data_IF_343497950448
#
_entry.id   IF_343497950448
#
_cell.length_a   1.000
_cell.length_b   1.000
_cell.length_c   1.000
_cell.angle_alpha   90.00
_cell.angle_beta   90.00
_cell.angle_gamma   90.00
#
_symmetry.space_group_name_H-M   'P 1'
#
loop_
_entity.id
_entity.type
_entity.pdbx_description
1 polymer ?
#
# COMPACT_ATOMS: atom_id res chain seq x y z
N UNK A 1 -3.43 29.18 -4.92
CA UNK A 1 -2.02 28.76 -4.22
C UNK A 1 -2.83 27.35 -3.54
N UNK A 2 -2.74 26.43 -3.30
CA UNK A 2 -3.26 24.93 -2.99
C UNK A 2 -3.05 25.09 -1.31
N UNK A 3 -3.65 24.85 -0.43
CA UNK A 3 -3.45 25.24 0.97
C UNK A 3 -3.93 23.97 1.62
N UNK A 4 -3.11 22.65 1.10
CA UNK A 4 -3.49 20.94 1.29
C UNK A 4 -2.16 21.25 2.70
N UNK A 5 -2.97 20.22 3.82
CA UNK A 5 -1.53 20.25 4.69
C UNK A 5 -1.74 18.84 4.94
N UNK A 6 -0.48 18.45 5.67
CA UNK A 6 -0.09 16.90 6.10
C UNK A 6 -0.84 16.57 6.64
N UNK A 7 -1.95 17.03 7.94
CA UNK A 7 -3.09 16.54 8.00
C UNK A 7 -4.54 16.26 7.81
N UNK A 8 -4.26 16.78 6.43
CA UNK A 8 -5.69 16.33 5.48
C UNK A 8 -5.39 15.18 4.35
N UNK A 9 -3.84 15.04 3.83
CA UNK A 9 -3.72 13.88 3.26
C UNK A 9 -3.51 13.08 3.84
N UNK A 10 -3.12 13.05 5.15
CA UNK A 10 -2.98 11.84 6.10
C UNK A 10 -4.49 11.63 6.66
N UNK A 11 -5.28 12.08 6.75
CA UNK A 11 -6.53 12.18 7.28
C UNK A 11 -7.50 11.26 5.91
N UNK A 12 -7.05 11.89 4.56
CA UNK A 12 -8.12 11.27 3.67
C UNK A 12 -7.61 10.05 3.18
N UNK A 13 -6.37 9.37 3.43
CA UNK A 13 -5.83 8.51 3.28
C UNK A 13 -6.07 7.40 4.12
N UNK A 14 -6.63 7.78 5.62
CA UNK A 14 -6.70 6.64 6.71
C UNK A 14 -8.24 6.40 6.08
N UNK A 15 -9.23 7.80 6.46
CA UNK A 15 -10.63 7.70 5.34
C UNK A 15 -10.79 6.16 4.43
N UNK A 16 -10.02 6.32 3.65
CA UNK A 16 -10.17 5.22 2.38
C UNK A 16 -9.76 4.21 2.70
N UNK A 17 -8.83 3.98 3.45
CA UNK A 17 -8.07 2.45 3.93
C UNK A 17 -9.23 1.92 5.00
N UNK A 18 -9.67 2.57 6.16
CA UNK A 18 -11.16 2.38 6.70
C UNK A 18 -12.46 1.98 6.16
N UNK A 19 -12.88 2.49 5.03
CA UNK A 19 -13.63 2.28 4.25
C UNK A 19 -13.42 1.00 3.45
N UNK A 20 -12.11 0.69 2.77
CA UNK A 20 -11.81 -0.64 2.13
C UNK A 20 -11.86 -1.25 3.13
N UNK A 21 -10.97 -1.27 4.65
CA UNK A 21 -11.61 -2.39 5.54
C UNK A 21 -13.33 -2.89 5.92
N UNK A 22 -13.64 -1.68 6.44
CA UNK A 22 -15.46 -1.58 5.99
C UNK A 22 -16.18 -3.06 5.27
N UNK A 23 -15.47 -2.44 3.55
CA UNK A 23 -15.65 -3.28 2.82
C UNK A 23 -15.63 -4.28 2.02
N UNK A 24 -14.28 -4.95 3.04
CA UNK A 24 -13.67 -6.30 3.20
C UNK A 24 -14.73 -7.07 4.65
N UNK A 25 -14.86 -6.44 5.24
CA UNK A 25 -15.28 -7.38 6.49
C UNK A 25 -17.05 -7.58 6.51
N UNK A 26 -17.52 -6.46 5.04
CA UNK A 26 -18.83 -6.67 4.56
C UNK A 26 -18.79 -8.10 3.76
N UNK A 27 -17.68 -8.18 2.55
CA UNK A 27 -17.59 -9.56 2.17
C UNK A 27 -16.99 -10.35 2.16
N UNK A 28 -16.55 -10.78 3.43
CA UNK A 28 -16.55 -11.74 4.89
C UNK A 28 -17.75 -12.32 5.09
N UNK A 29 -18.57 -11.81 5.78
CA UNK A 29 -19.98 -11.46 6.09
C UNK A 29 -20.55 -12.53 5.05
N UNK A 30 -20.89 -11.48 4.25
CA UNK A 30 -21.54 -12.45 2.74
C UNK A 30 -20.92 -13.79 2.05
N UNK A 31 -19.41 -14.33 2.45
CA UNK A 31 -18.89 -15.07 2.02
C UNK A 31 -19.26 -16.54 2.86
N UNK A 32 -19.70 -17.44 2.75
CA UNK A 32 -20.14 -18.53 3.84
C UNK A 32 -18.67 -19.57 3.12
N UNK A 33 -17.69 -20.34 3.38
CA UNK A 33 -16.90 -21.12 3.23
C UNK A 33 -17.99 -22.55 4.15
N UNK A 34 -18.75 -23.31 3.03
CA UNK A 34 -19.28 -24.94 3.62
C UNK A 34 -20.69 -25.31 2.81
N UNK A 35 -20.78 -26.89 2.53
CA UNK A 35 -22.07 -27.51 2.88
C UNK A 35 -22.99 -27.15 3.82
N UNK A 36 -24.67 -26.67 3.73
CA UNK A 36 -25.26 -27.19 4.80
C UNK A 36 -26.03 -25.76 5.91
N UNK A 37 -25.79 -24.67 5.70
CA UNK A 37 -26.75 -23.96 6.35
C UNK A 37 -27.66 -23.16 5.17
N UNK A 38 -29.30 -23.29 5.89
CA UNK A 38 -29.82 -22.71 5.09
C UNK A 38 -30.09 -21.17 5.14
N UNK A 39 -29.84 -20.41 4.48
CA UNK A 39 -29.56 -18.92 4.46
C UNK A 39 -28.93 -18.78 3.34
N UNK A 40 -29.26 -17.37 3.04
CA UNK A 40 -28.59 -17.03 0.98
C UNK A 40 -27.31 -16.83 1.68
N UNK A 41 -26.19 -17.41 1.11
CA UNK A 41 -24.79 -16.77 1.28
C UNK A 41 -24.96 -16.17 -0.34
N UNK A 42 -24.35 -14.92 -0.18
CA UNK A 42 -24.65 -14.28 -1.28
C UNK A 42 -23.25 -14.00 -2.48
N UNK A 43 -21.88 -14.84 -1.87
CA UNK A 43 -21.19 -14.29 -2.58
C UNK A 43 -19.96 -16.02 -2.62
N UNK A 44 -19.79 -16.24 -3.46
CA UNK A 44 -18.95 -17.49 -4.14
C UNK A 44 -17.51 -17.63 -3.61
N UNK A 45 -17.21 -18.66 -3.65
CA UNK A 45 -15.31 -18.20 -3.24
C UNK A 45 -14.83 -17.38 -4.71
N UNK A 46 -14.97 -17.58 -5.68
CA UNK A 46 -14.35 -16.96 -7.22
C UNK A 46 -14.74 -15.04 -6.89
N UNK A 47 -15.86 -14.53 -6.42
CA UNK A 47 -16.79 -13.30 -5.98
C UNK A 47 -15.57 -13.11 -4.61
N UNK A 48 -15.23 -13.89 -3.98
CA UNK A 48 -14.44 -13.28 -3.28
C UNK A 48 -12.93 -13.37 -3.28
N UNK A 49 -12.64 -13.78 -4.42
CA UNK A 49 -10.96 -13.59 -4.61
C UNK A 49 -11.19 -12.40 -5.20
N UNK A 50 -11.97 -12.28 -6.20
CA UNK A 50 -11.85 -10.41 -7.35
C UNK A 50 -11.89 -9.67 -6.35
N UNK A 51 -13.29 -9.30 -5.59
CA UNK A 51 -13.02 -8.57 -4.07
C UNK A 51 -12.19 -8.73 -3.49
N UNK A 52 -11.77 -9.11 -2.61
CA UNK A 52 -10.16 -9.33 -2.45
C UNK A 52 -9.17 -8.87 -2.96
N UNK A 53 -8.61 -8.91 -3.98
CA UNK A 53 -7.67 -8.36 -5.00
C UNK A 53 -8.54 -7.03 -5.47
N UNK A 54 -9.14 -6.25 -5.93
CA UNK A 54 -9.43 -5.35 -5.82
C UNK A 54 -9.39 -4.43 -4.75
N UNK A 55 -9.63 -4.91 -3.43
CA UNK A 55 -9.62 -4.16 -2.13
C UNK A 55 -7.90 -3.95 -2.39
N UNK A 56 -7.29 -4.86 -2.37
CA UNK A 56 -5.98 -4.70 -2.31
C UNK A 56 -4.89 -3.99 -3.18
N UNK A 57 -5.59 -3.51 -4.27
CA UNK A 57 -5.26 -2.42 -5.81
C UNK A 57 -5.55 -1.45 -5.04
N UNK A 58 -7.22 -0.94 -4.84
CA UNK A 58 -7.15 0.19 -4.38
C UNK A 58 -6.32 0.58 -3.17
N UNK A 59 -6.53 -0.26 -2.00
CA UNK A 59 -5.07 0.23 -1.01
C UNK A 59 -3.98 0.60 -1.51
N UNK A 60 -3.49 -0.04 -2.35
CA UNK A 60 -2.40 -0.09 -3.18
C UNK A 60 -1.93 1.11 -4.12
N UNK A 61 -3.01 1.78 -4.95
CA UNK A 61 -3.40 2.82 -5.60
C UNK A 61 -3.66 4.20 -4.52
N UNK A 62 -4.46 3.81 -3.68
CA UNK A 62 -4.36 5.18 -2.33
C UNK A 62 -3.12 4.78 -2.06
N UNK A 63 -2.34 4.45 -1.77
CA UNK A 63 -1.15 4.47 -0.70
C UNK A 63 0.15 5.05 -1.88
N UNK A 64 0.06 4.64 -2.85
CA UNK A 64 1.14 5.64 -4.11
C UNK A 64 0.72 7.12 -3.93
N UNK A 65 -0.74 7.43 -4.63
CA UNK A 65 -1.18 8.57 -4.12
C UNK A 65 -0.49 9.28 -2.75
N UNK A 66 -0.92 8.83 -1.68
CA UNK A 66 -0.68 9.71 -0.34
C UNK A 66 1.13 9.90 -0.08
N UNK A 67 1.65 8.85 -1.06
CA UNK A 67 3.35 8.70 -0.80
C UNK A 67 3.62 10.27 -1.59
N UNK A 68 2.90 10.53 -3.01
CA UNK A 68 3.17 11.54 -3.83
C UNK A 68 3.18 12.60 -2.89
N UNK A 69 1.85 12.47 -2.56
CA UNK A 69 1.04 14.20 -2.06
C UNK A 69 1.98 14.38 -1.10
N UNK A 70 2.00 13.39 -0.05
CA UNK A 70 3.28 13.87 1.60
C UNK A 70 4.38 14.48 0.71
N UNK A 71 4.66 13.54 0.26
CA UNK A 71 6.39 14.39 -0.81
C UNK A 71 6.36 15.83 -0.62
N UNK A 72 5.24 15.60 -1.98
CA UNK A 72 5.08 16.66 -2.46
C UNK A 72 4.92 17.97 -1.31
N UNK A 73 4.27 18.25 -0.13
CA UNK A 73 3.87 18.82 0.75
C UNK A 73 5.63 19.00 1.85
N UNK A 74 6.33 18.09 1.45
CA UNK A 74 7.98 18.08 2.57
C UNK A 74 8.72 18.91 1.34
N UNK A 75 8.63 18.70 0.19
CA UNK A 75 9.54 19.76 -0.54
C UNK A 75 9.41 20.70 -0.61
N UNK A 76 7.98 21.22 -0.16
CA UNK A 76 7.36 22.73 0.06
C UNK A 76 7.55 22.91 1.07
N UNK A 77 8.43 22.52 2.39
CA UNK A 77 8.48 22.91 3.40
C UNK A 77 7.18 22.85 4.54
N UNK A 78 6.62 22.24 3.89
CA UNK A 78 5.03 22.00 5.05
C UNK A 78 5.33 21.45 6.05
N UNK A 79 4.84 21.53 7.46
CA UNK A 79 5.43 20.78 8.28
C UNK A 79 4.50 19.54 8.84
N UNK A 80 5.32 18.15 9.37
CA UNK A 80 4.30 17.03 9.57
C UNK A 80 3.29 17.60 10.63
N UNK A 81 2.23 16.74 10.73
CA UNK A 81 1.13 16.85 12.07
C UNK A 81 1.03 17.00 13.34
N UNK A 82 2.76 16.64 13.97
CA UNK A 82 3.20 17.30 15.18
C UNK A 82 3.97 18.32 14.63
N UNK A 83 3.87 19.52 13.32
CA UNK A 83 4.34 20.46 13.01
C UNK A 83 5.82 20.64 13.05
N UNK A 84 6.24 19.38 12.85
CA UNK A 84 8.01 19.08 12.84
C UNK A 84 8.40 19.66 11.30
N UNK A 85 9.03 20.60 11.03
CA UNK A 85 9.82 20.67 9.35
C UNK A 85 10.16 20.14 9.05
N UNK A 86 9.88 19.54 8.08
CA UNK A 86 10.55 18.93 7.13
C UNK A 86 11.80 19.63 6.05
N UNK A 87 13.00 19.80 6.07
CA UNK A 87 13.74 20.88 5.18
C UNK A 87 13.95 19.42 3.75
N UNK A 88 13.96 20.36 3.27
CA UNK A 88 14.02 20.26 1.61
C UNK A 88 15.47 20.62 0.72
N UNK A 89 15.84 20.13 0.11
CA UNK A 89 17.23 20.61 -0.95
C UNK A 89 16.23 21.23 -2.44
N UNK A 90 15.03 21.25 -2.43
CA UNK A 90 14.34 21.52 -3.32
C UNK A 90 13.57 22.91 -2.90
N UNK A 91 13.56 23.99 -3.86
CA UNK A 91 12.09 24.67 -3.49
C UNK A 91 10.84 25.29 -4.46
N UNK A 92 10.14 23.99 -4.81
CA UNK A 92 9.24 24.57 -5.77
C UNK A 92 8.45 25.27 -5.48
N UNK A 93 8.15 25.91 -6.75
CA UNK A 93 6.54 27.26 -6.98
C UNK A 93 5.43 27.01 -6.22
N UNK A 94 5.02 25.64 -6.71
CA UNK A 94 4.16 25.26 -6.33
C UNK A 94 3.70 23.52 -6.04
N UNK A 95 2.59 22.69 -5.86
CA UNK A 95 2.66 21.30 -6.03
C UNK A 95 3.25 20.84 -7.50
N UNK A 96 2.98 21.55 -9.10
CA UNK A 96 2.71 21.14 -10.06
C UNK A 96 4.44 20.90 -10.65
N UNK A 97 4.65 22.55 -10.10
CA UNK A 97 6.43 22.36 -10.29
C UNK A 97 7.07 21.77 -9.57
N UNK A 98 6.70 20.99 -8.30
CA UNK A 98 7.64 19.67 -7.80
C UNK A 98 7.10 18.32 -8.46
N UNK A 99 6.19 17.93 -9.24
CA UNK A 99 6.12 16.82 -9.25
C UNK A 99 6.87 17.44 -11.09
N UNK A 100 6.74 18.29 -12.00
CA UNK A 100 7.77 18.84 -12.84
C UNK A 100 9.88 18.34 -12.68
N UNK A 101 9.84 18.53 -11.22
CA UNK A 101 11.05 18.51 -11.19
C UNK A 101 11.30 17.18 -10.74
N UNK A 102 10.29 16.34 -10.49
CA UNK A 102 10.67 15.28 -9.68
C UNK A 102 10.73 14.17 -10.79
N UNK A 103 9.71 14.33 -11.74
CA UNK A 103 9.55 13.54 -13.10
C UNK A 103 10.89 13.37 -13.51
N UNK A 104 11.65 14.32 -13.93
CA UNK A 104 13.08 14.77 -14.77
C UNK A 104 13.00 14.53 -16.10
N UNK A 105 12.02 14.78 -16.86
CA UNK A 105 11.61 13.63 -18.12
C UNK A 105 11.48 12.57 -18.30
N UNK A 106 11.08 11.98 -17.61
CA UNK A 106 9.69 10.69 -16.95
C UNK A 106 8.50 11.23 -17.01
N UNK A 107 7.86 9.79 -17.59
CA UNK A 107 6.04 10.17 -17.88
C UNK A 107 5.54 10.21 -16.53
N UNK A 108 6.08 9.17 -15.78
CA UNK A 108 5.02 9.14 -14.74
C UNK A 108 6.12 8.73 -13.19
N UNK A 109 5.49 9.45 -12.13
CA UNK A 109 6.64 9.05 -10.55
C UNK A 109 6.43 7.53 -10.02
N UNK A 110 7.14 7.03 -9.56
CA UNK A 110 6.92 5.36 -9.28
C UNK A 110 7.26 5.26 -7.44
N UNK A 111 5.69 5.45 -6.96
CA UNK A 111 5.81 5.21 -5.58
C UNK A 111 5.39 4.07 -5.46
N UNK A 112 5.97 3.09 -5.71
CA UNK A 112 5.29 1.33 -5.30
C UNK A 112 6.69 0.38 -5.00
N UNK A 113 7.60 1.19 -5.06
CA UNK A 113 9.14 0.38 -5.20
C UNK A 113 10.20 1.22 -3.57
N UNK A 114 9.92 0.21 -2.21
CA UNK A 114 10.46 0.58 -1.48
C UNK A 114 12.04 1.10 -1.21
N UNK A 115 12.84 0.60 -2.48
CA UNK A 115 13.91 1.55 -2.37
C UNK A 115 14.25 2.77 -3.67
N UNK A 116 13.30 2.81 -4.35
CA UNK A 116 13.01 4.03 -4.59
C UNK A 116 12.53 4.96 -4.18
N UNK A 117 11.38 4.94 -3.48
CA UNK A 117 11.00 5.91 -2.66
C UNK A 117 12.09 6.28 -1.61
N UNK A 118 12.66 5.29 -0.74
CA UNK A 118 14.22 5.48 -0.02
C UNK A 118 15.06 6.39 -0.47
N UNK A 119 15.33 6.21 -1.54
CA UNK A 119 16.51 6.68 -2.92
C UNK A 119 15.82 8.64 -2.79
N UNK A 120 14.67 8.49 -3.09
CA UNK A 120 13.95 10.05 -3.54
C UNK A 120 14.03 10.22 -2.08
N UNK A 121 13.85 9.96 -1.25
CA UNK A 121 13.60 11.06 -0.52
C UNK A 121 14.96 11.35 0.34
N UNK A 122 16.26 10.75 -0.06
CA UNK A 122 17.50 10.84 0.41
C UNK A 122 17.86 11.96 -0.83
N UNK A 123 17.38 12.04 -1.98
CA UNK A 123 18.02 13.09 -2.92
C UNK A 123 17.30 14.21 -2.65
N UNK A 124 16.25 14.76 -2.41
CA UNK A 124 15.56 15.74 -2.12
C UNK A 124 14.69 16.15 -0.36
N UNK A 125 14.57 15.47 0.25
CA UNK A 125 14.70 15.52 1.62
C UNK A 125 15.68 15.51 2.78
N UNK A 126 16.00 16.35 3.22
CA UNK A 126 17.15 16.50 4.82
C UNK A 126 16.77 14.96 5.50
N UNK A 127 18.19 13.91 5.68
CA UNK A 127 18.52 12.87 6.43
C UNK A 127 16.89 11.73 5.38
N UNK A 128 16.28 12.44 4.33
CA UNK A 128 15.44 11.93 3.72
C UNK A 128 14.04 10.83 4.86
N UNK A 129 13.73 11.83 5.88
CA UNK A 129 12.66 11.44 6.93
C UNK A 129 11.94 12.53 6.64
N UNK A 130 10.66 12.16 7.15
CA UNK A 130 10.09 11.40 8.43
C UNK A 130 9.73 9.58 6.87
N UNK A 131 9.92 10.04 5.82
CA UNK A 131 9.15 8.86 5.51
C UNK A 131 9.99 8.06 4.67
N UNK A 132 10.96 8.19 4.78
CA UNK A 132 12.29 7.35 4.75
C UNK A 132 12.40 6.07 5.86
N UNK A 133 12.28 6.54 6.82
CA UNK A 133 12.46 5.74 8.01
C UNK A 133 11.08 4.73 8.01
N UNK A 134 9.59 5.34 8.06
CA UNK A 134 8.59 4.38 7.60
C UNK A 134 8.56 3.37 7.01
N UNK A 135 9.27 3.99 5.09
CA UNK A 135 9.26 2.75 4.57
C UNK A 135 10.27 1.85 4.12
N UNK A 136 11.68 2.38 4.89
CA UNK A 136 12.28 1.53 5.53
C UNK A 136 12.27 0.15 6.40
N UNK A 137 11.18 0.71 7.65
CA UNK A 137 11.20 -0.16 8.71
C UNK A 137 9.99 -1.27 8.04
N UNK A 138 9.14 -0.94 6.80
CA UNK A 138 8.70 -1.63 6.46
C UNK A 138 8.79 -2.36 5.24
N UNK A 139 10.12 -2.04 4.65
CA UNK A 139 10.50 -2.28 3.35
C UNK A 139 10.16 -3.76 2.75
N UNK A 140 11.16 -4.65 3.18
CA UNK A 140 10.70 -6.11 3.15
C UNK A 140 9.30 -6.76 2.88
N UNK A 141 7.80 -6.37 3.96
CA UNK A 141 6.56 -6.65 3.34
C UNK A 141 6.20 -4.91 2.38
N UNK A 142 6.65 -4.33 1.84
CA UNK A 142 6.63 -3.38 1.15
C UNK A 142 6.63 -3.83 -0.22
N UNK A 143 8.06 -4.69 -0.64
CA UNK A 143 8.45 -5.43 -1.56
C UNK A 143 7.51 -6.75 -1.92
N UNK A 144 7.29 -7.15 -0.95
CA UNK A 144 6.23 -8.84 -1.16
C UNK A 144 4.88 -7.72 -1.81
N UNK A 145 4.14 -6.91 -1.11
CA UNK A 145 2.54 -6.05 -1.99
C UNK A 145 3.05 -5.80 -3.21
N UNK A 146 4.40 -5.05 -3.64
CA UNK A 146 4.31 -5.09 -4.97
C UNK A 146 4.59 -5.97 -5.50
N UNK A 147 4.88 -6.95 -5.28
CA UNK A 147 5.16 -8.31 -6.10
C UNK A 147 3.91 -8.88 -6.40
N UNK A 148 3.02 -8.78 -5.21
CA UNK A 148 1.37 -9.71 -4.86
C UNK A 148 0.49 -8.90 -6.13
N UNK A 149 0.77 -7.06 -6.26
CA UNK A 149 0.05 -6.15 -7.00
C UNK A 149 0.29 -6.85 -8.39
N UNK A 150 1.70 -6.73 -8.31
CA UNK A 150 1.94 -6.82 -10.21
C UNK A 150 2.00 -8.38 -10.43
N UNK A 151 1.55 -9.29 -9.69
CA UNK A 151 0.27 -10.52 -10.41
C UNK A 151 -0.77 -10.72 -10.68
N UNK A 152 -1.07 -9.69 -9.67
CA UNK A 152 -3.21 -9.62 -10.02
C UNK A 152 -3.10 -8.62 -11.38
N UNK A 153 -1.82 -7.42 -11.78
CA UNK A 153 -2.28 -6.55 -12.42
C UNK A 153 -1.75 -7.10 -13.77
N UNK A 154 -0.75 -7.84 -13.86
CA UNK A 154 0.55 -8.64 -15.35
C UNK A 154 0.22 -10.09 -15.10
N UNK A 155 -0.08 -10.22 -16.84
CA UNK A 155 0.06 -11.59 -16.85
C UNK A 155 1.22 -12.46 -17.26
N UNK A 156 2.36 -11.79 -16.90
CA UNK A 156 3.56 -12.17 -16.76
C UNK A 156 4.37 -13.36 -16.36
N UNK A 157 5.65 -14.43 -17.09
CA UNK A 157 5.76 -15.44 -16.17
C UNK A 157 6.59 -14.70 -15.09
N UNK A 158 7.51 -13.23 -14.94
CA UNK A 158 8.46 -12.30 -14.19
C UNK A 158 7.44 -12.52 -13.05
N UNK A 159 6.22 -11.34 -13.24
CA UNK A 159 5.45 -11.47 -12.01
C UNK A 159 4.81 -12.46 -11.22
N UNK A 160 5.09 -13.62 -11.89
CA UNK A 160 4.28 -14.97 -11.59
C UNK A 160 5.01 -15.54 -10.47
N UNK A 161 6.66 -15.55 -10.91
CA UNK A 161 7.94 -16.33 -10.33
C UNK A 161 8.01 -15.47 -9.16
N UNK A 162 8.42 -13.92 -9.29
CA UNK A 162 7.41 -13.33 -8.34
C UNK A 162 6.96 -12.97 -6.93
N UNK A 163 5.64 -13.72 -7.07
CA UNK A 163 4.69 -13.93 -6.65
C UNK A 163 4.66 -15.20 -5.85
N UNK A 164 5.45 -16.38 -6.43
CA UNK A 164 5.44 -17.61 -6.11
C UNK A 164 6.54 -17.79 -4.81
N UNK A 165 7.28 -16.39 -5.06
CA UNK A 165 8.55 -16.67 -4.29
C UNK A 165 8.07 -16.05 -2.77
N UNK A 166 7.25 -14.84 -3.05
CA UNK A 166 6.21 -14.11 -1.72
C UNK A 166 5.27 -15.25 -0.99
N UNK A 167 4.80 -16.12 -1.83
CA UNK A 167 4.00 -17.08 -1.18
C UNK A 167 4.49 -18.38 -0.55
N UNK A 168 5.94 -18.84 -0.91
CA UNK A 168 7.14 -19.28 -0.33
C UNK A 168 7.53 -18.92 0.89
N UNK A 169 7.16 -17.71 0.75
CA UNK A 169 8.49 -16.76 2.02
C UNK A 169 6.91 -16.92 3.55
N UNK A 170 6.19 -16.27 3.02
CA UNK A 170 5.15 -15.80 4.00
C UNK A 170 4.13 -17.12 4.76
N UNK A 171 4.01 -18.28 3.58
CA UNK A 171 3.84 -19.33 4.48
C UNK A 171 4.76 -20.69 5.04
N UNK A 172 5.90 -19.64 4.89
CA UNK A 172 6.64 -20.93 5.04
C UNK A 172 6.96 -22.23 5.08
N UNK A 173 6.03 -22.25 3.48
CA UNK A 173 5.92 -23.82 3.04
C UNK A 173 5.44 -23.76 1.47
N UNK A 174 5.81 -24.49 0.40
CA UNK A 174 4.84 -24.46 -0.52
C UNK A 174 3.64 -24.94 -0.75
N UNK A 175 2.47 -24.56 -1.31
CA UNK A 175 1.40 -24.65 -0.96
C UNK A 175 1.04 -25.86 -1.96
N UNK A 176 0.15 -26.85 -1.80
CA UNK A 176 0.17 -27.95 -2.51
C UNK A 176 -0.53 -27.63 -4.16
N UNK A 177 -1.04 -26.81 -4.22
CA UNK A 177 -1.24 -25.94 -5.55
C UNK A 177 -0.90 -24.69 -5.42
N UNK A 178 -0.84 -23.97 -6.21
CA UNK A 178 -0.38 -22.92 -7.26
C UNK A 178 -1.55 -21.79 -6.16
N UNK A 179 -1.73 -20.79 -5.34
CA UNK A 179 -2.72 -20.33 -5.16
C UNK A 179 -2.67 -18.75 -6.04
N UNK A 180 -4.07 -18.36 -6.39
CA UNK A 180 -4.50 -17.02 -6.65
C UNK A 180 -4.12 -15.91 -5.83
N UNK A 181 -3.49 -14.76 -6.31
CA UNK A 181 -3.34 -13.55 -5.00
C UNK A 181 -4.43 -13.05 -4.39
N UNK A 182 -5.71 -13.53 -4.53
CA UNK A 182 -6.79 -13.52 -3.72
C UNK A 182 -6.77 -14.30 -2.61
N UNK A 183 -6.38 -15.27 -3.33
CA UNK A 183 -6.73 -17.05 -2.16
C UNK A 183 -6.07 -16.62 -1.21
N UNK A 184 -4.70 -16.44 -1.59
CA UNK A 184 -3.65 -15.90 -0.95
C UNK A 184 -3.34 -14.83 0.51
N UNK A 185 -4.07 -13.88 -0.32
CA UNK A 185 -4.60 -12.34 0.59
C UNK A 185 -5.64 -12.73 1.69
N UNK A 186 -6.17 -14.15 1.46
CA UNK A 186 -7.31 -14.35 2.49
C UNK A 186 -6.85 -15.56 3.31
N UNK A 187 -5.66 -16.03 2.88
CA UNK A 187 -4.84 -16.53 4.16
C UNK A 187 -4.79 -16.25 5.33
N UNK A 188 -4.52 -17.21 6.24
CA UNK A 188 -3.87 -16.57 7.27
C UNK A 188 -2.96 -16.13 7.42
N UNK A 189 -2.68 -14.89 8.35
CA UNK A 189 -0.68 -14.61 8.44
C UNK A 189 -0.51 -15.61 9.56
N UNK A 190 0.70 -15.71 9.46
CA UNK A 190 1.39 -16.67 10.96
C UNK A 190 1.51 -15.75 11.65
N UNK A 191 2.08 -14.57 11.32
CA UNK A 191 2.81 -13.35 12.25
C UNK A 191 1.08 -12.99 12.49
N UNK A 192 0.25 -13.07 12.33
CA UNK A 192 -0.68 -12.19 13.04
C UNK A 192 -1.78 -13.28 12.75
N UNK A 193 -2.37 -14.44 14.06
CA UNK A 193 -2.59 -15.86 13.44
C UNK A 193 -4.87 -15.44 13.18
N UNK A 194 -4.85 -14.26 13.75
CA UNK A 194 -6.62 -13.83 14.37
C UNK A 194 -6.56 -12.91 13.04
N UNK A 195 -5.64 -12.51 12.02
CA UNK A 195 -5.93 -12.07 11.04
C UNK A 195 -5.66 -12.79 9.84
N UNK A 196 -5.65 -12.47 8.51
CA UNK A 196 -5.48 -12.57 7.05
C UNK A 196 -4.68 -11.73 6.08
N UNK A 197 -3.41 -12.02 5.32
CA UNK A 197 -2.22 -11.39 4.90
C UNK A 197 -3.18 -9.76 3.98
N UNK A 198 -4.64 -10.09 4.22
CA UNK A 198 -4.97 -8.33 3.07
C UNK A 198 -5.06 -7.39 4.23
N UNK A 199 -5.66 -8.41 5.58
CA UNK A 199 -5.49 -7.00 6.85
C UNK A 199 -4.12 -6.76 7.28
N UNK A 200 -3.39 -7.83 7.32
CA UNK A 200 -2.15 -7.54 7.70
C UNK A 200 -1.50 -6.55 6.74
N UNK A 201 -1.51 -6.45 5.23
CA UNK A 201 -0.61 -5.76 4.77
C UNK A 201 -1.37 -4.32 4.39
N UNK A 202 -2.59 -4.38 4.82
CA UNK A 202 -3.72 -3.13 4.75
C UNK A 202 -3.13 -2.21 6.28
N UNK A 203 -2.60 -2.76 6.81
CA UNK A 203 -2.40 -2.42 8.45
C UNK A 203 -0.96 -1.70 8.46
N UNK A 204 -0.03 -2.46 7.30
CA UNK A 204 1.29 -1.94 7.31
C UNK A 204 1.22 -0.79 6.57
N UNK A 205 0.27 -0.51 5.39
CA UNK A 205 -0.25 1.17 5.06
C UNK A 205 -0.58 2.19 6.17
N UNK A 206 -1.49 1.70 7.34
CA UNK A 206 -1.55 2.48 7.99
C UNK A 206 -0.39 2.88 9.22
N UNK A 207 0.25 1.67 9.00
CA UNK A 207 1.57 2.31 9.90
C UNK A 207 2.69 2.95 9.51
N UNK A 208 2.74 3.06 7.84
CA UNK A 208 3.63 4.03 6.76
C UNK A 208 2.93 5.48 7.03
N UNK A 209 1.59 5.27 6.62
CA UNK A 209 1.03 6.85 7.12
C UNK A 209 1.34 7.50 8.00
N UNK A 210 1.12 7.04 9.52
CA UNK A 210 1.26 7.12 10.69
C UNK A 210 2.81 7.50 10.93
N UNK A 211 3.35 7.07 10.74
CA UNK A 211 4.97 7.57 11.02
C UNK A 211 4.98 8.57 9.93
N UNK A 212 5.14 8.72 8.52
CA UNK A 212 5.63 9.20 7.41
C UNK A 212 4.63 10.40 7.43
N UNK A 213 3.82 10.70 8.29
CA UNK A 213 2.86 12.42 8.35
C UNK A 213 3.03 12.74 9.66
N UNK A 214 3.68 12.25 11.06
CA UNK A 214 3.92 12.19 12.17
C UNK A 214 4.53 13.41 12.66
#
# INVERSE_FOLDING_TARGET
>A
MERRKVSTVHADFIHELDSLLRLDAQNQRRYRPGPGRPGPATLSKHQMVLMTESVFIKAFSHYELFLEELFILYTRNKPTRGGTRVPSFILPKDGEHAREILKSGMQFLEWNSPDIIIRRCEVYLHDGDPIKRSVTTHSARLQRMKAIRNAIAHRSAEAAQKYNNVVRSELRAAPLQPLLPGEFLLSTDPSAPASYFLVSYLNIFRSVANVAAG
#
